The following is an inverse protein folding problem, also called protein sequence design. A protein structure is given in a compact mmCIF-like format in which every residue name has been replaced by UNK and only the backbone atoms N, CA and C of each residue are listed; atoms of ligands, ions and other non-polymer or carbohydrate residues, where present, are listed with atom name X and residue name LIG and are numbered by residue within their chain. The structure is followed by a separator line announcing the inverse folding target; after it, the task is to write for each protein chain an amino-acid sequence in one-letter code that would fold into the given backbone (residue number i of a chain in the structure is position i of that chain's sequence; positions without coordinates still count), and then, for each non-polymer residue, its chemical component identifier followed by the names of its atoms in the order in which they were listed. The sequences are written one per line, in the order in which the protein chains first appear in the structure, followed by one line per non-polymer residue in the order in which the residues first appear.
data_IF_493253862985
#
_entry.id   IF_493253862985
#
_cell.length_a   1.000
_cell.length_b   1.000
_cell.length_c   1.000
_cell.angle_alpha   90.00
_cell.angle_beta   90.00
_cell.angle_gamma   90.00
#
_symmetry.space_group_name_H-M   'P 1'
#
loop_
_entity.id
_entity.type
_entity.pdbx_description
1 polymer ?
#
# COMPACT_ATOMS: atom_id res chain seq x y z
N UNK A 1 20.64 10.30 -1.00
CA UNK A 1 20.39 10.84 0.66
C UNK A 1 21.40 12.38 0.32
N UNK A 2 21.88 12.78 0.19
CA UNK A 2 23.06 14.14 -0.16
C UNK A 2 23.87 14.59 1.17
N UNK A 3 24.42 13.18 1.77
CA UNK A 3 25.48 13.49 2.94
C UNK A 3 26.69 13.11 2.43
N UNK A 4 27.67 13.91 3.13
CA UNK A 4 29.17 13.77 2.69
C UNK A 4 29.69 12.59 3.46
N UNK A 5 29.43 12.35 4.26
CA UNK A 5 30.12 10.97 4.73
C UNK A 5 31.12 11.07 6.22
N UNK A 6 31.24 12.64 6.48
CA UNK A 6 32.30 13.03 6.72
C UNK A 6 31.84 12.64 8.86
N UNK A 7 30.07 12.88 8.99
CA UNK A 7 29.87 12.31 9.91
C UNK A 7 28.40 11.84 10.00
N UNK A 8 28.05 10.49 9.70
CA UNK A 8 26.97 9.87 9.41
C UNK A 8 25.96 9.92 10.48
N UNK A 9 25.78 10.28 11.67
CA UNK A 9 25.32 10.18 12.61
C UNK A 9 24.47 11.89 12.83
N UNK A 10 25.55 12.89 12.54
CA UNK A 10 25.10 14.17 12.60
C UNK A 10 24.45 14.19 11.42
N UNK A 11 24.73 13.89 10.09
CA UNK A 11 24.44 14.47 8.54
C UNK A 11 22.88 13.73 8.55
N UNK A 12 22.63 12.85 9.14
CA UNK A 12 21.33 11.56 9.15
C UNK A 12 20.53 12.81 9.79
N UNK A 13 20.81 13.23 11.25
CA UNK A 13 20.13 14.36 12.08
C UNK A 13 20.06 15.35 11.59
N UNK A 14 20.04 15.99 10.44
CA UNK A 14 20.14 17.08 9.69
C UNK A 14 19.09 16.84 8.32
N UNK A 15 18.61 15.58 8.05
CA UNK A 15 17.72 15.69 7.01
C UNK A 15 16.57 15.63 7.76
N UNK A 16 15.82 15.45 8.78
CA UNK A 16 14.39 15.82 9.31
C UNK A 16 14.46 17.51 9.16
N UNK A 17 15.05 18.53 9.05
CA UNK A 17 14.61 19.88 8.67
C UNK A 17 14.09 20.16 7.42
N UNK A 18 14.71 19.18 6.38
CA UNK A 18 13.72 19.58 5.24
C UNK A 18 12.28 18.70 5.13
N UNK A 19 11.83 18.15 6.13
CA UNK A 19 10.53 17.25 6.24
C UNK A 19 9.40 18.22 6.30
N UNK A 20 9.57 19.66 6.68
CA UNK A 20 8.72 20.58 6.91
C UNK A 20 8.39 20.81 5.16
N UNK A 21 9.04 21.32 4.35
CA UNK A 21 9.04 21.38 2.78
C UNK A 21 8.32 20.37 1.91
N UNK A 22 8.98 19.22 2.55
CA UNK A 22 7.86 18.30 2.07
C UNK A 22 6.94 18.02 2.59
N UNK A 23 6.28 18.03 3.29
CA UNK A 23 5.05 18.29 3.64
C UNK A 23 4.17 19.70 3.10
N UNK A 24 4.63 20.43 3.20
CA UNK A 24 4.67 21.30 2.40
C UNK A 24 3.92 21.65 0.59
N UNK A 25 5.00 20.96 0.50
CA UNK A 25 4.46 20.35 -1.13
C UNK A 25 3.53 18.99 -1.69
N UNK A 26 3.57 18.02 -0.59
CA UNK A 26 2.65 16.99 -0.05
C UNK A 26 0.99 17.49 0.14
N UNK A 27 0.85 18.62 0.89
CA UNK A 27 -0.72 19.27 1.27
C UNK A 27 -0.96 19.97 0.02
N UNK A 28 -0.15 20.40 -0.97
CA UNK A 28 -0.26 21.24 -2.16
C UNK A 28 -0.83 20.44 -2.85
N UNK A 29 -0.16 19.12 -3.35
CA UNK A 29 -0.77 18.26 -3.94
C UNK A 29 -1.91 17.29 -3.37
N UNK A 30 -2.41 17.61 -2.69
CA UNK A 30 -3.74 16.85 -1.76
C UNK A 30 -4.75 17.84 -1.94
N UNK A 31 -4.39 19.56 -2.32
CA UNK A 31 -5.51 20.44 -1.71
C UNK A 31 -5.40 20.93 -3.10
N UNK A 32 -5.40 20.09 -4.24
CA UNK A 32 -5.34 20.74 -5.40
C UNK A 32 -6.99 20.75 -6.09
N UNK A 33 -7.41 21.54 -6.80
CA UNK A 33 -8.71 22.08 -7.51
C UNK A 33 -8.88 20.50 -7.99
N UNK A 34 -8.26 20.05 -8.94
CA UNK A 34 -8.89 18.58 -9.33
C UNK A 34 -8.83 17.14 -8.53
N UNK A 35 -8.45 17.53 -7.26
CA UNK A 35 -8.65 16.59 -5.85
C UNK A 35 -10.43 17.18 -5.18
N UNK A 36 -9.99 18.08 -5.21
CA UNK A 36 -11.42 18.63 -4.36
C UNK A 36 -12.63 18.62 -5.47
N UNK A 37 -12.35 18.81 -6.84
CA UNK A 37 -13.22 18.38 -7.91
C UNK A 37 -13.80 17.23 -8.07
N UNK A 38 -12.77 16.22 -7.84
CA UNK A 38 -12.88 14.38 -8.09
C UNK A 38 -14.24 13.85 -6.68
N UNK A 39 -13.37 15.01 -5.06
CA UNK A 39 -14.24 14.78 -3.80
C UNK A 39 -15.82 15.09 -4.35
N UNK A 40 -15.94 16.48 -4.99
CA UNK A 40 -17.44 17.15 -5.11
C UNK A 40 -18.09 16.35 -6.15
N UNK A 41 -17.22 15.26 -7.17
CA UNK A 41 -17.87 14.42 -7.95
C UNK A 41 -18.95 12.99 -7.24
N UNK A 42 -17.82 12.44 -6.52
CA UNK A 42 -17.83 11.59 -5.45
C UNK A 42 -19.70 12.00 -4.64
N UNK A 43 -19.01 13.02 -3.88
CA UNK A 43 -20.52 13.95 -3.08
C UNK A 43 -22.05 13.61 -4.06
N UNK A 44 -21.61 14.68 -5.18
CA UNK A 44 -22.82 14.01 -6.26
C UNK A 44 -23.43 13.12 -6.74
N UNK A 45 -22.26 11.79 -6.46
CA UNK A 45 -22.94 10.66 -6.68
C UNK A 45 -23.84 9.94 -5.63
N UNK A 46 -23.20 10.00 -4.48
CA UNK A 46 -23.46 9.65 -3.41
C UNK A 46 -24.85 9.73 -3.14
N UNK A 47 -25.23 11.37 -3.11
CA UNK A 47 -26.64 11.97 -3.19
C UNK A 47 -27.30 11.43 -4.46
N UNK A 48 -27.32 11.35 -5.55
CA UNK A 48 -27.81 10.82 -6.62
C UNK A 48 -28.14 9.58 -6.15
N UNK A 49 -27.22 8.62 -5.76
CA UNK A 49 -27.85 7.13 -5.42
C UNK A 49 -28.66 7.46 -4.10
N UNK A 50 -28.47 7.94 -3.33
CA UNK A 50 -29.48 8.12 -2.20
C UNK A 50 -30.92 8.49 -1.97
N UNK A 51 -30.90 9.56 -3.62
CA UNK A 51 -31.95 10.60 -3.85
C UNK A 51 -32.79 8.98 -4.42
N UNK A 52 -32.03 8.24 -5.32
CA UNK A 52 -32.83 6.43 -6.36
C UNK A 52 -33.18 5.73 -4.74
N UNK A 53 -32.64 5.53 -3.86
CA UNK A 53 -32.84 4.33 -3.00
C UNK A 53 -34.35 4.90 -2.22
N UNK A 54 -34.96 5.83 -2.37
CA UNK A 54 -35.90 6.07 -1.33
C UNK A 54 -37.50 5.48 -3.09
N UNK A 55 -37.81 3.90 -2.86
CA UNK A 55 -39.03 3.95 -3.43
C UNK A 55 -40.14 4.12 -2.59
N UNK A 56 -40.48 5.56 -2.67
CA UNK A 56 -42.27 6.42 -1.85
C UNK A 56 -43.27 5.04 -2.77
N UNK A 57 -43.37 4.38 -1.79
CA UNK A 57 -44.74 2.81 -2.20
C UNK A 57 -45.40 3.49 -1.86
N UNK A 58 -46.23 4.24 -3.19
CA UNK A 58 -47.55 5.39 -2.80
C UNK A 58 -48.60 3.89 -2.79
N UNK A 59 -49.43 3.71 -1.80
CA UNK A 59 -50.25 3.01 -1.75
C UNK A 59 -50.93 3.36 -2.99
N UNK A 60 -51.22 1.95 -3.99
CA UNK A 60 -52.03 1.97 -4.93
C UNK A 60 -53.57 2.12 -4.92
N UNK A 61 -54.07 3.27 -5.17
CA UNK A 61 -55.20 3.70 -4.96
C UNK A 61 -55.98 2.81 -6.20
N UNK A 62 -56.86 1.78 -5.78
CA UNK A 62 -57.70 0.96 -6.81
C UNK A 62 -58.65 1.54 -7.80
N UNK A 63 -58.47 1.62 -8.91
CA UNK A 63 -60.00 2.03 -9.83
C UNK A 63 -60.84 1.22 -9.59
N UNK A 64 -62.42 1.38 -9.22
CA UNK A 64 -63.26 0.41 -9.00
C UNK A 64 -64.09 0.26 -10.91
N UNK A 65 -63.78 -1.32 -11.10
CA UNK A 65 -64.76 -1.84 -12.38
C UNK A 65 -65.69 -0.69 -12.98
N UNK A 66 -65.60 -1.60 -14.36
CA UNK A 66 -67.22 -1.19 -14.95
C UNK A 66 -66.97 -2.06 -16.50
N UNK A 67 -67.18 -3.70 -16.29
CA UNK A 67 -68.04 -4.09 -17.44
C UNK A 67 -66.87 -4.70 -18.57
N UNK A 68 -67.46 -5.65 -19.66
CA UNK A 68 -68.77 -6.48 -19.57
C UNK A 68 -68.31 -7.86 -20.96
N UNK A 69 -69.21 -8.98 -20.40
CA UNK A 69 -69.69 -9.72 -21.29
C UNK A 69 -68.95 -11.20 -21.91
N UNK A 70 -69.25 -12.38 -21.38
CA UNK A 70 -69.73 -13.22 -22.34
C UNK A 70 -68.20 -13.91 -22.96
N UNK A 71 -67.80 -15.67 -23.41
CA UNK A 71 -68.94 -16.62 -22.70
C UNK A 71 -68.04 -18.30 -23.40
N UNK A 72 -67.88 -19.60 -23.24
CA UNK A 72 -68.99 -20.18 -22.36
C UNK A 72 -68.50 -21.83 -22.03
N UNK A 73 -69.50 -22.63 -21.29
CA UNK A 73 -69.12 -23.84 -21.32
C UNK A 73 -68.32 -24.54 -20.92
N UNK A 74 -68.58 -25.40 -19.85
CA UNK A 74 -67.95 -27.15 -19.49
C UNK A 74 -66.53 -27.88 -19.98
N UNK A 75 -66.00 -28.59 -19.12
CA UNK A 75 -67.18 -29.66 -18.42
C UNK A 75 -66.17 -30.32 -16.96
N UNK A 76 -66.95 -31.57 -16.95
CA UNK A 76 -67.28 -31.97 -15.71
C UNK A 76 -66.51 -33.88 -15.00
N UNK A 77 -66.46 -33.09 -13.81
CA UNK A 77 -66.43 -34.08 -12.65
C UNK A 77 -65.13 -35.22 -12.08
N UNK A 78 -64.66 -35.19 -11.32
CA UNK A 78 -63.73 -36.27 -10.11
C UNK A 78 -62.63 -36.09 -10.25
N UNK A 79 -61.78 -36.18 -8.53
CA UNK A 79 -62.87 -36.38 -7.59
C UNK A 79 -61.59 -36.70 -6.36
N UNK A 80 -61.67 -35.87 -5.06
CA UNK A 80 -61.86 -36.52 -3.46
C UNK A 80 -60.99 -36.98 -3.74
N UNK A 81 -59.61 -37.03 -2.77
CA UNK A 81 -58.74 -37.49 -1.22
C UNK A 81 -58.65 -36.23 -0.42
N UNK A 82 -58.37 -36.70 1.05
CA UNK A 82 -58.13 -35.46 2.16
C UNK A 82 -56.96 -36.13 2.35
N UNK A 83 -56.31 -35.48 3.63
CA UNK A 83 -55.27 -35.20 4.52
C UNK A 83 -54.06 -35.74 4.19
N UNK A 84 -53.17 -35.16 4.86
CA UNK A 84 -53.29 -34.43 5.86
C UNK A 84 -51.71 -33.83 6.02
N UNK A 85 -51.12 -32.61 7.02
CA UNK A 85 -50.55 -32.26 8.20
C UNK A 85 -48.32 -32.45 7.05
N UNK A 86 -47.81 -31.52 6.81
CA UNK A 86 -47.08 -31.60 6.53
C UNK A 86 -46.30 -30.34 7.11
N UNK A 87 -44.94 -30.60 7.95
CA UNK A 87 -44.86 -29.35 8.63
C UNK A 87 -44.13 -28.23 7.79
N UNK A 88 -43.54 -26.85 7.54
CA UNK A 88 -42.20 -26.52 7.71
C UNK A 88 -42.45 -25.29 8.25
N UNK A 89 -40.68 -24.98 8.88
CA UNK A 89 -40.95 -23.63 9.89
C UNK A 89 -41.20 -22.95 8.62
N UNK A 90 -41.54 -21.67 10.03
CA UNK A 90 -41.48 -20.27 9.41
C UNK A 90 -39.55 -19.63 10.30
N UNK A 91 -39.28 -19.66 9.24
CA UNK A 91 -37.94 -19.38 9.09
C UNK A 91 -38.12 -17.85 8.78
N UNK A 92 -38.44 -17.03 10.08
CA UNK A 92 -38.42 -15.97 10.44
C UNK A 92 -36.79 -14.95 10.63
N UNK A 93 -36.30 -14.68 9.71
CA UNK A 93 -35.22 -14.27 9.27
C UNK A 93 -35.53 -12.91 9.41
N UNK A 94 -35.92 -12.04 10.68
CA UNK A 94 -36.49 -10.85 10.86
C UNK A 94 -35.63 -9.92 11.26
N UNK A 95 -34.12 -10.05 11.44
CA UNK A 95 -33.18 -9.47 12.21
C UNK A 95 -33.27 -8.09 10.47
N UNK A 96 -33.87 -7.39 11.39
CA UNK A 96 -33.57 -5.55 10.15
C UNK A 96 -32.00 -5.44 10.34
N UNK A 97 -31.94 -5.80 9.10
CA UNK A 97 -30.52 -4.65 8.80
C UNK A 97 -30.19 -3.84 9.08
N UNK A 98 -29.44 -3.15 9.93
CA UNK A 98 -29.50 -2.29 10.80
C UNK A 98 -28.93 -1.15 9.88
N UNK A 99 -29.71 -0.22 9.66
CA UNK A 99 -29.67 1.00 8.79
C UNK A 99 -28.66 2.30 9.48
N UNK A 100 -27.56 1.81 8.59
CA UNK A 100 -26.37 3.32 9.03
C UNK A 100 -27.29 4.57 8.88
N UNK A 101 -28.07 5.14 10.33
CA UNK A 101 -28.57 6.07 9.65
C UNK A 101 -27.31 7.72 9.85
N UNK A 102 -26.48 7.78 9.92
CA UNK A 102 -25.44 8.27 9.36
C UNK A 102 -24.69 8.15 8.42
N UNK A 103 -24.37 8.59 6.76
CA UNK A 103 -24.02 8.08 6.31
C UNK A 103 -22.38 8.25 5.95
N UNK A 104 -21.63 7.35 5.16
CA UNK A 104 -19.86 7.42 5.69
C UNK A 104 -19.54 8.56 5.46
N UNK A 105 -18.86 9.66 6.67
CA UNK A 105 -18.07 10.91 5.65
C UNK A 105 -17.03 9.95 5.37
N UNK A 106 -16.69 10.40 4.33
CA UNK A 106 -15.47 10.39 3.46
C UNK A 106 -14.86 11.58 3.52
N UNK A 107 -13.66 11.17 2.70
CA UNK A 107 -13.05 12.70 3.12
C UNK A 107 -12.17 13.29 4.12
N UNK A 108 -12.85 12.87 5.25
CA UNK A 108 -12.97 13.90 6.17
C UNK A 108 -11.76 14.39 6.75
N UNK A 109 -10.33 13.53 6.74
CA UNK A 109 -8.79 14.32 6.68
C UNK A 109 -8.21 14.71 5.90
N UNK A 110 -8.92 14.72 4.57
CA UNK A 110 -8.27 16.00 3.14
C UNK A 110 -9.53 17.32 3.44
N UNK A 111 -10.49 16.85 3.99
CA UNK A 111 -11.16 17.57 4.59
C UNK A 111 -10.59 18.82 5.66
N UNK A 112 -10.10 18.33 6.80
CA UNK A 112 -9.67 18.98 8.11
C UNK A 112 -8.34 19.35 7.21
N UNK A 113 -7.24 18.79 6.37
CA UNK A 113 -6.13 19.40 5.98
C UNK A 113 -6.48 20.56 5.03
N UNK A 114 -7.41 20.58 4.39
CA UNK A 114 -7.94 22.09 3.71
C UNK A 114 -8.16 23.37 4.31
N UNK A 115 -8.76 22.55 5.32
CA UNK A 115 -9.85 24.15 6.02
C UNK A 115 -8.09 23.78 7.11
N UNK A 116 -7.23 23.43 7.41
CA UNK A 116 -5.65 23.80 8.27
C UNK A 116 -5.15 24.63 7.38
N UNK A 117 -4.55 25.74 8.11
CA UNK A 117 -3.40 27.01 7.53
C UNK A 117 -2.34 26.47 7.20
N UNK A 118 -2.04 27.24 6.03
CA UNK A 118 -0.73 27.08 5.61
C UNK A 118 0.31 27.95 5.82
N UNK A 119 -0.04 28.53 7.08
CA UNK A 119 1.49 28.98 7.76
C UNK A 119 2.53 28.20 8.38
N UNK A 120 3.66 28.00 7.17
CA UNK A 120 4.61 27.37 7.76
C UNK A 120 5.30 28.07 8.71
N UNK A 121 5.09 27.92 10.21
CA UNK A 121 5.49 28.57 11.36
C UNK A 121 6.79 27.46 11.47
N UNK A 122 7.78 28.92 11.46
CA UNK A 122 9.28 28.40 11.58
C UNK A 122 9.28 28.15 13.24
N UNK A 123 8.97 26.66 14.07
CA UNK A 123 9.29 26.31 15.22
C UNK A 123 10.90 25.67 15.36
N UNK A 124 11.70 26.56 15.43
CA UNK A 124 13.21 26.86 15.60
C UNK A 124 13.01 25.44 16.36
N UNK A 125 13.37 23.96 16.33
CA UNK A 125 13.52 23.18 17.05
C UNK A 125 14.45 22.91 17.93
N UNK A 126 14.36 23.47 19.12
CA UNK A 126 15.02 22.95 19.73
C UNK A 126 14.47 21.53 20.18
N UNK A 127 15.53 20.76 19.56
CA UNK A 127 14.85 19.15 19.54
C UNK A 127 14.77 18.91 21.21
N UNK A 128 14.03 18.53 22.15
CA UNK A 128 14.19 17.69 23.12
C UNK A 128 13.88 16.45 23.14
N UNK A 129 14.48 15.70 23.30
CA UNK A 129 14.54 13.90 22.76
C UNK A 129 14.35 13.05 23.73
N UNK A 130 13.63 13.52 25.29
CA UNK A 130 13.52 12.90 26.34
C UNK A 130 11.65 12.27 26.43
N UNK A 131 10.92 12.50 25.11
CA UNK A 131 9.74 12.08 24.99
C UNK A 131 9.41 10.57 24.41
N UNK A 132 8.88 9.81 25.21
CA UNK A 132 8.12 8.76 24.37
C UNK A 132 8.53 7.58 23.31
N UNK A 133 9.41 7.01 23.19
CA UNK A 133 9.38 6.04 22.29
C UNK A 133 8.55 4.75 22.36
N UNK A 134 7.24 4.35 21.87
CA UNK A 134 6.27 3.19 22.65
C UNK A 134 6.99 1.92 21.80
N UNK A 135 7.65 1.28 22.50
CA UNK A 135 8.54 0.29 22.32
C UNK A 135 8.32 -1.14 21.23
N UNK A 136 7.86 -0.71 20.19
CA UNK A 136 7.24 -2.18 18.83
C UNK A 136 9.23 -2.84 18.36
N UNK A 137 9.10 -4.21 19.47
CA UNK A 137 9.68 -5.23 19.05
C UNK A 137 9.61 -5.61 17.98
N UNK A 138 10.55 -5.43 17.04
CA UNK A 138 10.36 -6.62 15.48
C UNK A 138 11.57 -6.73 15.70
N UNK A 139 12.26 -8.46 16.71
CA UNK A 139 13.36 -9.23 15.49
C UNK A 139 12.66 -10.05 14.62
N UNK A 140 13.31 -9.77 13.77
CA UNK A 140 13.52 -10.74 12.75
C UNK A 140 14.83 -11.20 12.53
N UNK A 141 15.45 -11.66 13.10
CA UNK A 141 17.09 -12.20 13.01
C UNK A 141 17.20 -12.90 11.91
N UNK A 142 17.23 -12.47 10.87
CA UNK A 142 18.18 -13.46 9.82
C UNK A 142 19.22 -13.54 9.96
N UNK A 143 20.08 -14.85 10.27
CA UNK A 143 21.36 -14.88 10.61
C UNK A 143 22.49 -15.63 9.58
N UNK A 144 23.16 -14.65 8.68
CA UNK A 144 23.46 -14.73 7.03
C UNK A 144 24.81 -14.86 7.71
N UNK A 145 25.34 -16.11 8.26
CA UNK A 145 26.94 -15.98 8.04
C UNK A 145 27.41 -17.45 8.18
N UNK A 146 27.35 -18.28 7.22
CA UNK A 146 27.50 -19.83 6.75
C UNK A 146 27.99 -20.37 5.66
N UNK A 147 29.12 -20.12 5.11
CA UNK A 147 29.75 -20.55 3.87
C UNK A 147 30.71 -21.78 4.41
N UNK A 148 29.72 -22.82 3.97
CA UNK A 148 30.84 -24.16 3.56
C UNK A 148 29.67 -25.34 3.10
N UNK A 149 29.96 -25.33 1.47
CA UNK A 149 29.51 -26.91 1.02
C UNK A 149 28.57 -27.16 0.49
N UNK A 150 28.27 -27.77 -0.97
CA UNK A 150 27.24 -27.70 -1.38
C UNK A 150 26.31 -28.90 -1.24
N UNK A 151 25.56 -29.05 -0.20
CA UNK A 151 24.76 -29.93 1.07
C UNK A 151 23.40 -29.64 -0.18
N UNK A 152 23.23 -31.32 -0.58
CA UNK A 152 21.56 -31.51 -1.31
C UNK A 152 20.40 -31.25 -0.51
N UNK A 153 19.55 -30.24 -0.51
CA UNK A 153 18.54 -30.01 0.92
C UNK A 153 17.47 -30.80 0.57
N UNK A 154 17.58 -32.47 1.36
CA UNK A 154 16.59 -33.29 1.34
C UNK A 154 15.14 -32.59 2.26
N UNK A 155 14.01 -32.17 1.30
CA UNK A 155 12.74 -31.96 1.79
C UNK A 155 12.05 -33.05 2.40
N UNK A 156 12.62 -34.07 3.22
CA UNK A 156 11.89 -35.52 3.72
C UNK A 156 10.53 -35.71 4.18
N UNK A 157 9.70 -35.14 2.76
CA UNK A 157 8.50 -35.47 2.92
C UNK A 157 8.26 -37.43 2.47
N UNK A 158 8.77 -37.90 3.60
CA UNK A 158 8.30 -39.26 3.53
C UNK A 158 7.11 -39.42 3.84
N UNK A 159 6.49 -39.90 2.50
CA UNK A 159 4.97 -40.10 2.27
C UNK A 159 5.05 -41.61 2.51
N UNK A 160 4.59 -41.96 4.48
CA UNK A 160 4.13 -43.20 5.31
C UNK A 160 2.61 -43.65 5.09
N UNK A 161 2.63 -44.25 4.11
CA UNK A 161 1.02 -43.97 3.67
C UNK A 161 0.22 -44.76 4.90
N UNK A 162 -0.39 -45.00 4.92
CA UNK A 162 -1.99 -45.68 6.07
C UNK A 162 -1.19 -46.81 6.63
N UNK A 163 -1.96 -46.49 8.22
CA UNK A 163 -2.19 -47.29 9.22
C UNK A 163 -3.65 -47.07 10.42
N UNK A 164 -4.29 -47.78 10.10
CA UNK A 164 -5.49 -47.51 11.03
C UNK A 164 -5.52 -46.75 12.59
N UNK A 165 -6.23 -46.47 13.39
CA UNK A 165 -6.14 -45.46 14.41
C UNK A 165 -6.30 -46.50 15.69
N UNK A 166 -5.17 -46.78 16.74
CA UNK A 166 -5.68 -47.61 17.69
C UNK A 166 -5.69 -46.46 18.48
N UNK A 167 -6.70 -46.49 19.55
CA UNK A 167 -7.58 -45.72 20.78
C UNK A 167 -6.68 -45.77 21.72
N UNK A 168 -6.36 -44.48 22.34
CA UNK A 168 -5.57 -43.79 23.24
C UNK A 168 -6.49 -42.55 23.65
N UNK A 169 -6.91 -42.60 24.81
CA UNK A 169 -8.12 -40.94 25.41
C UNK A 169 -6.56 -39.63 24.96
N UNK A 170 -7.30 -39.23 23.81
CA UNK A 170 -7.45 -37.27 24.48
C UNK A 170 -8.97 -37.35 23.62
N UNK A 171 -9.43 -36.57 24.63
CA UNK A 171 -10.75 -35.76 24.01
C UNK A 171 -10.12 -34.59 22.99
N UNK A 172 -11.50 -34.17 21.92
CA UNK A 172 -11.07 -33.31 21.14
C UNK A 172 -11.15 -31.67 22.31
N UNK A 173 -10.25 -31.14 22.55
CA UNK A 173 -10.64 -29.42 23.65
C UNK A 173 -11.59 -28.44 22.39
N UNK A 174 -12.63 -28.96 22.39
CA UNK A 174 -13.51 -28.04 21.76
C UNK A 174 -12.97 -26.23 22.65
N UNK A 175 -12.51 -25.58 21.42
CA UNK A 175 -12.04 -24.37 21.74
C UNK A 175 -13.31 -23.33 21.67
N UNK A 176 -13.68 -23.06 23.41
CA UNK A 176 -15.33 -22.17 23.48
C UNK A 176 -14.14 -20.93 22.89
N UNK A 177 -15.23 -20.18 22.17
CA UNK A 177 -15.12 -18.63 21.47
C UNK A 177 -16.34 -17.91 22.18
N UNK A 178 -17.17 -18.09 23.31
CA UNK A 178 -17.36 -17.21 24.05
C UNK A 178 -16.62 -16.48 24.26
N UNK A 179 -16.34 -15.57 23.88
CA UNK A 179 -15.86 -13.85 24.68
C UNK A 179 -17.04 -12.93 25.34
N UNK A 180 -17.37 -13.43 26.39
CA UNK A 180 -18.49 -12.79 27.53
C UNK A 180 -18.13 -11.56 27.43
N UNK A 181 -19.27 -10.34 27.26
CA UNK A 181 -18.87 -9.06 27.42
C UNK A 181 -19.05 -8.57 28.25
N UNK A 182 -18.48 -8.84 29.61
CA UNK A 182 -18.78 -8.41 30.70
C UNK A 182 -17.14 -7.77 31.46
N UNK A 183 -16.67 -6.46 30.25
CA UNK A 183 -16.14 -5.40 31.36
C UNK A 183 -16.35 -3.81 30.18
N UNK A 184 -17.65 -3.67 30.65
CA UNK A 184 -17.59 -2.25 29.93
C UNK A 184 -16.40 -0.84 30.53
N UNK A 185 -15.44 -1.09 30.35
CA UNK A 185 -14.41 0.34 30.18
C UNK A 185 -14.99 1.20 29.57
N UNK A 186 -15.67 2.30 30.46
CA UNK A 186 -16.38 3.39 29.73
C UNK A 186 -14.86 3.75 29.08
N UNK A 187 -15.52 4.72 27.77
CA UNK A 187 -14.66 6.07 26.77
C UNK A 187 -14.39 7.28 28.02
N UNK A 188 -13.28 7.35 28.37
CA UNK A 188 -12.96 8.30 29.14
C UNK A 188 -12.65 9.35 28.32
N UNK A 189 -13.73 10.06 28.05
CA UNK A 189 -13.95 11.12 27.05
C UNK A 189 -13.34 12.73 27.52
N UNK A 190 -12.17 12.63 27.38
CA UNK A 190 -10.67 13.69 26.96
C UNK A 190 -10.88 14.35 26.18
N UNK A 191 -12.43 15.05 26.39
CA UNK A 191 -12.33 16.56 25.98
C UNK A 191 -11.67 17.50 26.41
N UNK A 192 -10.02 17.12 26.11
CA UNK A 192 -8.81 18.47 26.20
C UNK A 192 -9.08 19.22 24.92
N UNK A 193 -9.83 20.27 25.27
CA UNK A 193 -10.50 21.43 24.45
C UNK A 193 -9.11 22.20 24.90
N UNK A 194 -8.17 21.76 24.00
CA UNK A 194 -6.88 22.73 23.82
C UNK A 194 -7.04 23.37 22.64
N UNK A 195 -7.04 24.74 23.10
CA UNK A 195 -7.29 26.09 22.55
C UNK A 195 -6.86 25.58 21.19
N UNK A 196 -7.60 26.41 19.93
CA UNK A 196 -7.53 26.09 18.96
C UNK A 196 -6.61 27.16 18.03
N UNK A 197 -5.64 27.32 18.32
CA UNK A 197 -4.44 27.40 17.64
C UNK A 197 -4.81 26.84 15.81
N UNK A 198 -4.97 27.80 15.12
CA UNK A 198 -4.93 27.04 14.04
C UNK A 198 -4.16 25.79 13.35
N UNK A 199 -4.65 24.57 13.32
CA UNK A 199 -3.58 23.62 12.88
C UNK A 199 -3.06 24.15 11.57
N UNK A 200 -1.55 24.05 11.36
CA UNK A 200 -0.69 24.13 10.03
C UNK A 200 -1.01 22.98 9.04
N UNK A 201 -1.20 23.04 8.13
CA UNK A 201 -0.94 21.59 6.83
C UNK A 201 0.43 20.33 7.06
N UNK A 202 1.44 21.22 7.69
CA UNK A 202 2.18 20.56 7.82
C UNK A 202 2.62 20.15 9.25
N UNK A 203 1.78 20.47 10.55
CA UNK A 203 2.06 20.38 11.54
C UNK A 203 1.06 18.97 11.20
N UNK A 204 -0.25 18.87 10.86
CA UNK A 204 -1.47 17.80 11.01
C UNK A 204 -0.49 17.00 10.23
N UNK A 205 0.33 16.81 9.19
CA UNK A 205 1.02 16.28 8.26
C UNK A 205 2.20 15.52 8.76
N UNK A 206 2.30 15.84 10.35
CA UNK A 206 3.64 15.31 10.77
C UNK A 206 3.02 13.91 11.64
N UNK A 207 2.00 14.18 12.26
CA UNK A 207 1.32 12.56 12.65
C UNK A 207 1.29 11.78 11.72
N UNK A 208 1.74 10.64 12.38
CA UNK A 208 1.34 9.23 11.31
C UNK A 208 -0.25 8.59 11.45
N UNK A 209 -0.75 8.99 12.07
CA UNK A 209 -2.31 8.23 12.43
C UNK A 209 -2.97 9.26 11.50
N UNK A 210 -2.51 10.68 10.98
CA UNK A 210 -3.19 11.66 10.28
C UNK A 210 -2.86 11.30 8.58
N UNK A 211 -1.97 10.74 8.38
CA UNK A 211 -1.54 10.97 7.83
C UNK A 211 -1.55 9.43 6.81
N UNK A 212 -1.99 8.39 7.85
CA UNK A 212 -2.96 7.34 7.76
C UNK A 212 -3.98 7.36 7.18
N UNK A 213 -4.92 8.28 7.83
CA UNK A 213 -6.41 8.68 7.43
C UNK A 213 -6.28 9.72 5.80
N UNK A 214 -5.59 10.04 5.95
CA UNK A 214 -5.21 10.74 4.69
C UNK A 214 -4.95 10.24 3.27
N UNK A 215 -4.19 9.10 3.63
CA UNK A 215 -4.16 8.07 2.63
C UNK A 215 -4.84 6.84 2.48
N UNK A 216 -5.98 6.85 3.43
CA UNK A 216 -7.08 5.67 3.12
C UNK A 216 -8.26 6.80 2.26
N UNK A 217 -8.51 8.04 2.54
CA UNK A 217 -8.76 9.00 1.59
C UNK A 217 -8.91 9.05 0.54
N UNK A 218 -7.60 8.81 0.20
CA UNK A 218 -6.76 9.00 -1.05
C UNK A 218 -7.25 8.08 -2.05
N UNK A 219 -6.87 6.94 -1.12
CA UNK A 219 -6.83 5.38 -1.95
C UNK A 219 -8.35 5.38 -1.91
N UNK A 220 -9.51 5.51 -1.56
CA UNK A 220 -10.78 5.19 -1.55
C UNK A 220 -11.21 6.33 -2.76
N UNK A 221 -11.00 7.39 -3.02
CA UNK A 221 -11.12 8.70 -4.00
C UNK A 221 -10.32 8.12 -5.14
N UNK A 222 -9.23 7.34 -5.58
CA UNK A 222 -8.47 6.45 -6.38
C UNK A 222 -9.14 5.32 -6.93
N UNK A 223 -9.59 4.57 -6.12
CA UNK A 223 -10.49 3.36 -6.31
C UNK A 223 -12.02 3.71 -7.52
N UNK A 224 -12.45 4.74 -6.26
CA UNK A 224 -13.55 5.09 -6.86
C UNK A 224 -13.56 6.18 -8.12
N UNK A 225 -12.43 6.43 -9.19
CA UNK A 225 -11.78 7.51 -9.87
C UNK A 225 -11.61 5.67 -11.09
N UNK A 226 -11.00 4.92 -10.56
CA UNK A 226 -10.61 3.82 -11.43
C UNK A 226 -11.93 3.30 -11.76
N UNK A 227 -12.85 3.00 -10.99
CA UNK A 227 -14.14 2.46 -11.08
C UNK A 227 -14.94 2.89 -12.53
N UNK A 228 -15.09 4.53 -12.28
CA UNK A 228 -15.85 5.49 -13.04
C UNK A 228 -15.02 5.54 -14.60
N UNK A 229 -13.77 5.20 -14.61
CA UNK A 229 -13.13 5.52 -15.68
C UNK A 229 -14.00 3.99 -16.45
N UNK A 230 -12.90 2.43 -15.89
CA UNK A 230 -13.61 1.61 -16.55
C UNK A 230 -15.06 1.60 -17.01
N UNK A 231 -16.07 2.11 -16.30
CA UNK A 231 -17.65 2.19 -16.74
C UNK A 231 -17.42 3.12 -17.56
N UNK A 232 -16.91 4.25 -17.83
CA UNK A 232 -17.19 5.05 -18.95
C UNK A 232 -16.26 4.51 -20.23
N UNK A 233 -14.93 3.67 -20.56
CA UNK A 233 -14.50 2.80 -21.27
C UNK A 233 -15.53 1.61 -21.85
N UNK A 234 -16.58 1.24 -21.12
CA UNK A 234 -16.99 -0.27 -21.51
C UNK A 234 -17.97 -0.07 -22.83
N UNK A 235 -18.42 -0.87 -23.73
CA UNK A 235 -18.80 -1.33 -24.66
C UNK A 235 -20.51 0.00 -24.22
N UNK A 236 -20.94 -0.19 -23.34
CA UNK A 236 -22.28 0.67 -22.46
C UNK A 236 -21.77 1.78 -22.11
N UNK A 237 -21.09 2.67 -22.61
CA UNK A 237 -20.50 4.02 -21.57
C UNK A 237 -21.80 4.76 -22.44
N UNK A 238 -22.20 5.24 -23.11
CA UNK A 238 -23.69 5.31 -23.73
C UNK A 238 -24.98 5.56 -23.24
N UNK A 239 -25.18 4.37 -22.90
CA UNK A 239 -26.17 3.82 -21.63
C UNK A 239 -26.23 4.84 -20.23
N UNK A 240 -24.57 4.27 -19.86
CA UNK A 240 -24.31 4.80 -18.74
C UNK A 240 -23.84 6.26 -18.39
N UNK A 241 -23.76 7.15 -19.60
CA UNK A 241 -23.56 8.60 -19.92
C UNK A 241 -25.20 9.01 -19.94
N UNK A 242 -25.92 8.45 -20.50
CA UNK A 242 -27.85 8.57 -20.50
C UNK A 242 -28.11 8.82 -18.83
N UNK A 243 -27.84 7.70 -18.28
CA UNK A 243 -28.54 7.55 -16.80
C UNK A 243 -27.84 8.62 -15.86
N UNK A 244 -27.25 10.02 -16.27
CA UNK A 244 -27.10 10.86 -15.77
C UNK A 244 -27.58 12.23 -16.46
N UNK A 245 -28.42 12.20 -17.17
CA UNK A 245 -29.32 13.23 -17.96
C UNK A 245 -30.27 13.75 -17.02
N UNK A 246 -30.40 15.21 -16.95
CA UNK A 246 -31.00 15.96 -16.01
C UNK A 246 -30.91 15.80 -14.24
N UNK A 247 -30.07 15.22 -14.10
CA UNK A 247 -29.04 15.25 -12.51
C UNK A 247 -28.53 16.42 -12.81
N UNK A 248 -27.19 16.29 -11.35
CA UNK A 248 -26.73 17.53 -11.06
C UNK A 248 -25.19 17.70 -12.36
N UNK A 249 -25.41 18.68 -13.09
CA UNK A 249 -24.05 19.09 -14.16
C UNK A 249 -22.58 18.10 -13.43
N UNK A 250 -22.32 18.38 -12.02
CA UNK A 250 -21.29 17.59 -11.43
C UNK A 250 -21.36 16.27 -11.88
N UNK A 251 -22.42 15.34 -12.21
CA UNK A 251 -22.66 13.89 -12.90
C UNK A 251 -22.13 14.09 -14.55
N UNK A 252 -23.26 14.74 -15.16
CA UNK A 252 -23.90 15.09 -16.66
C UNK A 252 -22.36 15.16 -17.23
N UNK A 253 -21.53 16.53 -16.79
CA UNK A 253 -20.43 16.98 -17.38
C UNK A 253 -19.04 16.06 -17.52
N UNK A 254 -18.63 14.95 -16.98
CA UNK A 254 -17.88 13.84 -16.84
C UNK A 254 -17.71 13.51 -18.20
N UNK A 255 -16.79 13.06 -18.11
CA UNK A 255 -15.84 12.49 -19.65
C UNK A 255 -14.27 11.53 -19.09
N UNK A 256 -13.66 10.59 -20.00
CA UNK A 256 -13.02 9.76 -19.53
C UNK A 256 -11.31 10.99 -19.12
N UNK A 257 -11.18 11.80 -19.73
CA UNK A 257 -10.15 12.87 -20.15
C UNK A 257 -10.03 13.72 -18.41
N UNK A 258 -11.61 14.14 -18.01
CA UNK A 258 -11.44 14.80 -16.53
C UNK A 258 -11.58 13.97 -15.59
N UNK A 259 -11.98 12.47 -15.57
CA UNK A 259 -11.36 11.52 -14.13
C UNK A 259 -9.69 11.07 -14.61
N UNK A 260 -9.59 10.87 -15.88
CA UNK A 260 -8.03 11.12 -15.81
C UNK A 260 -7.07 11.71 -15.27
N UNK A 261 -7.27 12.98 -15.47
CA UNK A 261 -7.19 13.72 -14.62
C UNK A 261 -6.98 13.86 -13.65
N UNK A 262 -8.23 14.26 -12.76
CA UNK A 262 -8.52 13.53 -11.22
C UNK A 262 -7.32 12.28 -10.78
N UNK A 263 -7.89 10.98 -11.51
CA UNK A 263 -7.16 9.99 -11.13
C UNK A 263 -5.41 10.19 -11.18
N UNK A 264 -5.10 11.07 -12.42
CA UNK A 264 -3.62 11.58 -11.92
C UNK A 264 -3.26 12.43 -11.14
N UNK A 265 -3.95 13.33 -11.03
CA UNK A 265 -4.07 14.01 -9.43
C UNK A 265 -3.68 13.01 -8.39
N UNK A 266 -4.76 12.68 -8.07
CA UNK A 266 -4.68 11.74 -6.55
C UNK A 266 -3.46 10.43 -6.81
N UNK A 267 -3.31 10.03 -7.86
CA UNK A 267 -1.78 8.95 -8.13
C UNK A 267 -0.31 9.98 -7.81
N UNK A 268 -0.24 11.00 -8.01
CA UNK A 268 0.50 11.90 -7.53
C UNK A 268 0.76 11.97 -6.12
N UNK A 269 -0.45 12.45 -5.66
CA UNK A 269 -0.20 12.86 -4.36
C UNK A 269 -0.04 11.58 -3.43
N UNK A 270 -0.87 10.48 -3.57
CA UNK A 270 -0.10 8.72 -3.38
C UNK A 270 1.24 9.05 -3.28
N UNK A 271 1.65 9.27 -4.65
CA UNK A 271 3.11 8.69 -4.63
C UNK A 271 3.82 10.00 -3.90
N UNK A 272 3.59 11.21 -3.69
CA UNK A 272 4.59 12.16 -3.00
C UNK A 272 4.09 11.80 -1.39
N UNK A 273 3.04 11.29 -0.65
CA UNK A 273 2.76 10.94 0.84
C UNK A 273 3.36 9.07 1.23
N UNK A 274 3.94 8.72 0.15
CA UNK A 274 3.99 7.24 0.51
C UNK A 274 5.57 7.37 -0.03
N UNK A 275 6.17 8.60 -0.53
CA UNK A 275 7.55 8.78 -0.87
C UNK A 275 8.51 7.84 -0.05
N UNK A 276 9.28 7.35 -0.54
CA UNK A 276 10.56 6.46 0.41
C UNK A 276 11.55 7.77 1.42
N UNK A 277 11.55 8.78 0.88
CA UNK A 277 11.75 9.84 1.37
C UNK A 277 11.60 9.71 2.56
N UNK A 278 10.39 10.63 2.59
CA UNK A 278 9.22 10.85 3.76
C UNK A 278 9.26 10.09 4.58
N UNK A 279 9.13 8.55 4.04
CA UNK A 279 9.39 7.35 5.51
C UNK A 279 10.01 7.21 5.57
N UNK A 280 11.29 7.67 4.77
CA UNK A 280 12.60 7.55 6.12
C UNK A 280 12.87 8.55 6.77
N UNK A 281 12.55 9.87 6.40
CA UNK A 281 13.00 10.93 7.14
C UNK A 281 12.44 10.68 8.21
N UNK A 282 10.69 10.85 8.22
CA UNK A 282 9.93 10.74 9.32
C UNK A 282 10.44 9.25 10.51
N UNK A 283 10.85 8.46 9.99
CA UNK A 283 11.59 7.29 10.94
C UNK A 283 12.91 7.56 11.41
N UNK A 284 13.91 8.57 10.52
CA UNK A 284 14.79 9.34 11.54
C UNK A 284 14.79 10.23 12.42
N UNK A 285 13.61 10.88 12.50
CA UNK A 285 12.86 12.01 12.89
C UNK A 285 12.45 10.80 14.09
N UNK A 286 11.83 9.75 14.09
CA UNK A 286 10.66 9.42 15.26
C UNK A 286 11.47 7.86 16.00
N UNK A 287 12.68 7.93 15.86
CA UNK A 287 13.17 6.49 15.91
C UNK A 287 15.01 6.40 15.63
N UNK A 288 15.34 6.70 17.10
CA UNK A 288 17.03 6.87 17.36
C UNK A 288 17.57 5.57 17.17
N UNK A 289 16.79 4.31 17.45
CA UNK A 289 17.07 3.11 16.57
C UNK A 289 17.10 2.58 15.70
N UNK A 290 16.61 3.67 14.53
CA UNK A 290 16.64 3.45 13.38
C UNK A 290 17.67 4.41 12.62
N UNK A 291 17.75 5.68 13.19
CA UNK A 291 18.87 6.47 12.88
C UNK A 291 20.32 5.54 13.21
N UNK A 292 20.52 4.75 14.26
CA UNK A 292 21.89 3.95 14.84
C UNK A 292 21.85 2.83 13.66
N UNK A 293 20.91 2.14 12.98
CA UNK A 293 21.11 0.88 12.24
C UNK A 293 21.58 1.40 10.60
N UNK A 294 20.83 2.77 10.32
CA UNK A 294 21.55 2.88 9.42
C UNK A 294 23.15 3.95 9.59
N UNK A 295 23.04 4.70 10.30
CA UNK A 295 24.60 4.62 10.93
C UNK A 295 25.18 3.45 10.56
N UNK A 296 25.27 2.61 11.46
CA UNK A 296 26.39 1.11 11.62
C UNK A 296 26.22 0.79 9.88
N UNK A 297 25.38 0.61 9.09
CA UNK A 297 24.91 0.08 7.71
C UNK A 297 26.05 0.99 6.85
N UNK A 298 25.83 2.34 6.83
CA UNK A 298 26.97 3.26 6.29
C UNK A 298 28.32 3.24 6.52
N UNK A 299 28.61 2.48 7.70
CA UNK A 299 30.33 2.60 8.25
C UNK A 299 30.77 1.34 7.77
N UNK A 300 29.12 0.62 7.67
CA UNK A 300 30.26 -0.84 6.88
C UNK A 300 30.07 -1.13 5.82
N UNK A 301 29.67 0.03 5.03
CA UNK A 301 29.25 0.25 3.32
C UNK A 301 30.89 0.85 2.99
N UNK A 302 31.24 1.90 4.02
CA UNK A 302 32.58 2.56 3.85
C UNK A 302 33.75 1.83 3.89
N UNK A 303 33.63 0.95 5.05
CA UNK A 303 34.99 -0.02 4.81
C UNK A 303 34.63 -0.68 3.93
N UNK A 304 33.65 -1.53 3.74
CA UNK A 304 33.98 -2.54 2.21
C UNK A 304 34.27 -1.42 1.24
N UNK A 305 33.57 -0.61 0.55
CA UNK A 305 34.01 0.55 -0.04
C UNK A 305 36.04 0.16 0.17
N UNK A 306 36.10 0.83 1.23
CA UNK A 306 37.87 0.78 1.50
C UNK A 306 38.64 -0.01 1.49
N UNK A 307 37.93 -1.44 1.79
CA UNK A 307 38.57 -3.11 1.28
C UNK A 307 38.59 -2.98 0.00
N UNK A 308 37.39 -2.76 -1.15
CA UNK A 308 37.73 -2.91 -2.40
C UNK A 308 38.83 -2.13 -3.17
N UNK A 309 38.77 -1.01 -2.67
CA UNK A 309 40.21 0.08 -2.81
C UNK A 309 41.03 -0.41 -2.67
N UNK A 310 41.56 -0.93 -1.61
CA UNK A 310 42.93 -1.54 -1.58
C UNK A 310 43.21 -2.86 -1.89
N UNK A 311 42.28 -3.88 -2.49
CA UNK A 311 42.80 -4.77 -3.21
C UNK A 311 42.31 -4.04 -4.89
N UNK A 312 41.36 -3.09 -5.17
CA UNK A 312 41.90 -3.48 -6.64
C UNK A 312 43.29 -2.49 -6.51
N UNK A 313 43.93 -1.59 -6.03
CA UNK A 313 45.48 -1.39 -5.56
C UNK A 313 46.54 -2.28 -5.68
N UNK A 314 46.13 -3.46 -5.13
CA UNK A 314 46.89 -4.64 -4.86
C UNK A 314 46.76 -5.62 -5.93
N UNK A 315 45.55 -5.71 -6.86
CA UNK A 315 46.04 -6.16 -8.24
C UNK A 315 46.46 -4.81 -9.45
N UNK A 316 46.16 -3.33 -9.13
CA UNK A 316 47.30 -2.84 -10.08
C UNK A 316 48.36 -2.81 -10.34
N UNK A 317 48.61 -2.99 -9.25
CA UNK A 317 50.27 -2.90 -8.36
C UNK A 317 50.97 -4.85 -9.02
N UNK A 318 49.81 -5.85 -8.92
CA UNK A 318 50.42 -7.02 -9.57
C UNK A 318 50.53 -6.75 -10.54
N UNK A 319 49.39 -6.34 -11.47
CA UNK A 319 49.65 -6.50 -12.83
C UNK A 319 51.07 -5.88 -13.73
N UNK A 320 51.44 -4.66 -12.49
CA UNK A 320 52.87 -3.64 -13.14
C UNK A 320 53.99 -5.17 -13.00
N UNK A 321 53.53 -5.46 -11.74
CA UNK A 321 55.00 -6.69 -12.03
C UNK A 321 54.76 -7.98 -12.89
N UNK A 322 53.57 -8.00 -13.31
CA UNK A 322 53.42 -9.32 -14.32
C UNK A 322 53.79 -8.72 -15.82
N UNK A 323 53.49 -7.67 -15.93
CA UNK A 323 53.82 -6.73 -16.94
C UNK A 323 55.78 -6.90 -17.33
N UNK A 324 55.81 -6.46 -16.23
CA UNK A 324 57.64 -5.72 -15.96
C UNK A 324 58.04 -7.48 -15.94
N UNK A 325 57.55 -8.37 -15.05
CA UNK A 325 58.11 -9.61 -15.23
C UNK A 325 57.88 -10.50 -17.15
N UNK A 326 57.09 -10.25 -17.76
CA UNK A 326 56.54 -10.36 -18.72
C UNK A 326 57.34 -9.51 -20.10
N UNK A 327 58.32 -8.40 -20.03
CA UNK A 327 58.98 -7.59 -20.63
C UNK A 327 60.14 -8.49 -20.56
N UNK A 328 60.89 -8.79 -18.96
CA UNK A 328 61.85 -9.62 -18.40
C UNK A 328 62.34 -10.64 -19.37
N UNK A 329 61.21 -11.71 -19.37
CA UNK A 329 61.03 -12.80 -20.28
C UNK A 329 61.35 -13.18 -21.53
N UNK A 330 60.34 -11.62 -22.67
CA UNK A 330 60.18 -11.57 -23.85
C UNK A 330 61.30 -11.80 -24.30
N UNK A 331 62.54 -10.97 -24.01
CA UNK A 331 63.84 -11.41 -24.94
C UNK A 331 64.66 -12.78 -24.47
N UNK A 332 64.45 -12.71 -23.61
CA UNK A 332 65.12 -14.53 -23.53
C UNK A 332 64.20 -15.44 -24.57
N UNK A 333 63.11 -15.93 -24.45
CA UNK A 333 62.37 -16.25 -25.47
C UNK A 333 62.74 -16.21 -26.94
N UNK A 334 62.51 -14.60 -27.44
CA UNK A 334 63.19 -14.17 -28.44
C UNK A 334 64.54 -14.62 -29.19
N UNK A 335 65.70 -14.66 -27.69
CA UNK A 335 66.74 -15.02 -28.15
C UNK A 335 66.74 -16.56 -28.56
N UNK A 336 65.79 -17.29 -27.83
CA UNK A 336 65.90 -19.26 -27.94
C UNK A 336 65.13 -19.44 -29.17
N UNK A 337 64.42 -18.83 -29.34
CA UNK A 337 63.39 -18.61 -30.84
C UNK A 337 64.99 -18.36 -32.26
N UNK A 338 65.66 -17.56 -31.90
CA UNK A 338 66.58 -16.95 -32.86
C UNK A 338 67.57 -18.03 -33.07
N UNK A 339 67.93 -18.69 -31.43
CA UNK A 339 69.49 -19.82 -31.85
C UNK A 339 68.62 -21.28 -32.31
N UNK A 340 67.51 -21.36 -32.03
CA UNK A 340 66.71 -23.00 -32.81
C UNK A 340 66.08 -22.52 -33.92
N UNK A 341 65.49 -21.47 -34.63
CA UNK A 341 66.01 -20.93 -35.74
C UNK A 341 67.09 -21.10 -36.55
N UNK A 342 68.31 -20.99 -35.89
CA UNK A 342 69.97 -20.94 -36.83
C UNK A 342 70.05 -22.84 -36.72
N UNK A 343 69.87 -23.05 -35.69
CA UNK A 343 69.95 -24.55 -35.46
C UNK A 343 68.86 -25.68 -36.92
N UNK A 344 68.13 -25.03 -36.62
CA UNK A 344 67.13 -25.85 -37.88
C UNK A 344 67.74 -25.58 -39.68
N UNK A 345 68.10 -24.25 -39.74
CA UNK A 345 68.75 -23.59 -41.37
C UNK A 345 70.00 -24.70 -41.51
N UNK A 346 71.42 -24.67 -40.68
CA UNK A 346 72.38 -25.26 -40.37
C UNK A 346 72.10 -26.79 -40.65
N UNK A 347 71.11 -27.77 -40.19
CA UNK A 347 70.53 -29.00 -39.84
C UNK A 347 69.72 -29.13 -41.40
N UNK A 348 69.18 -28.49 -41.81
CA UNK A 348 68.75 -28.29 -43.29
C UNK A 348 69.56 -27.77 -44.47
N UNK A 349 70.55 -27.30 -43.95
CA UNK A 349 71.70 -26.95 -45.50
C UNK A 349 72.70 -28.27 -45.12
N UNK A 350 72.94 -29.34 -44.52
CA UNK A 350 73.69 -30.34 -44.64
C UNK A 350 73.23 -31.25 -44.91
N UNK A 351 71.86 -31.78 -45.68
CA UNK A 351 71.38 -32.18 -46.26
C UNK A 351 70.73 -32.09 -47.70
#
# INVERSE_FOLDING_TARGET
MGISGGNFREELRRLPLELPSIFDGVAKAICCDEIVSAIKYHEALQTYLHDCEIPVLAPAETPSSTSSSKKDKKNKKKGKKLAALEDQPEITTGEPFELVIAPPKFFNAIDELRNASDDITEQVATLDFEAEAAEISWDISLDDSGTAEVGEIDWGIETVASTEPTAANDAPVEIDWDITPSEVVEPVNEETATDVSAATRVGLLDDNAFRTRVLNDLLELRAFLRQRLVELSSNDSVAFANQFQGSSPLLEQQNGAKIEAFQASVDQAVSLLTSKRLQQLALIKTSERYLDRHVASLDMLTKHMDKCSREIHTLEDKNVDLIDATKNVQPQINALVATTKKLKNEVCCCY
#
